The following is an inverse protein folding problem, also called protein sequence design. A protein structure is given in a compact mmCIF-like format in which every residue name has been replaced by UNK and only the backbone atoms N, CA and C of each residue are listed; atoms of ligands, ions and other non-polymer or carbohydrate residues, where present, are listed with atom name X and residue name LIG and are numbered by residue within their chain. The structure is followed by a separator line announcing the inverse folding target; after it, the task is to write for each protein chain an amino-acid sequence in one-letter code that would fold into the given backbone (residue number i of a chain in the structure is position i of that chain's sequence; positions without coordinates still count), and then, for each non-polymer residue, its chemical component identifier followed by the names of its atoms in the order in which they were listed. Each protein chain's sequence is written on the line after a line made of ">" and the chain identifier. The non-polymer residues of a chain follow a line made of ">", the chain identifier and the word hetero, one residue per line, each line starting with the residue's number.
data_IF_674587127199
#
_entry.id   IF_674587127199
#
_cell.length_a   1.000
_cell.length_b   1.000
_cell.length_c   1.000
_cell.angle_alpha   90.00
_cell.angle_beta   90.00
_cell.angle_gamma   90.00
#
_symmetry.space_group_name_H-M   'P 1'
#
loop_
_entity.id
_entity.type
_entity.pdbx_description
1 polymer ?
#
# COMPACT_ATOMS: atom_id res chain seq x y z
N UNK A 1 19.89 9.13 20.34
CA UNK A 1 20.52 8.73 19.01
C UNK A 1 19.06 9.01 17.79
N UNK A 2 19.10 9.97 17.26
CA UNK A 2 17.93 10.00 16.36
C UNK A 2 18.55 9.47 15.12
N UNK A 3 17.47 8.60 14.17
CA UNK A 3 17.51 8.05 13.13
C UNK A 3 17.43 8.85 12.28
N UNK A 4 18.49 9.03 10.37
CA UNK A 4 17.59 9.75 9.64
C UNK A 4 16.99 8.83 8.82
N UNK A 5 15.74 9.18 8.60
CA UNK A 5 15.01 8.74 7.96
C UNK A 5 14.64 9.13 6.03
N UNK A 6 14.51 7.60 5.59
CA UNK A 6 14.22 8.73 3.84
C UNK A 6 12.78 8.31 3.51
N UNK A 7 12.32 9.24 2.76
CA UNK A 7 10.96 9.06 2.21
C UNK A 7 11.13 8.35 0.57
N UNK A 8 10.15 7.55 0.58
CA UNK A 8 9.77 6.59 -0.66
C UNK A 8 9.13 8.17 -1.67
N UNK A 9 9.89 8.12 -3.11
CA UNK A 9 8.90 8.43 -4.41
C UNK A 9 8.04 7.11 -4.89
N UNK A 10 7.47 7.49 -6.63
CA UNK A 10 6.39 6.95 -6.87
C UNK A 10 7.57 5.76 -7.66
N UNK A 11 8.89 6.22 -8.29
CA UNK A 11 9.51 5.67 -9.03
C UNK A 11 10.26 3.91 -8.50
N UNK A 12 10.65 4.74 -7.02
CA UNK A 12 10.79 3.47 -6.34
C UNK A 12 9.91 2.52 -6.03
N UNK A 13 8.69 3.12 -5.59
CA UNK A 13 8.04 2.05 -4.60
C UNK A 13 7.07 1.13 -6.06
N UNK A 14 7.06 1.74 -7.34
CA UNK A 14 6.85 0.72 -8.72
C UNK A 14 8.08 -0.02 -8.90
N UNK A 15 9.17 0.51 -8.35
CA UNK A 15 10.71 -0.43 -8.85
C UNK A 15 10.46 -1.81 -7.85
N UNK A 16 10.17 -1.61 -6.45
CA UNK A 16 10.24 -2.32 -5.59
C UNK A 16 9.03 -3.51 -5.79
N UNK A 17 7.82 -2.82 -6.21
CA UNK A 17 7.00 -3.82 -6.96
C UNK A 17 7.50 -4.78 -7.90
N UNK A 18 8.03 -4.34 -9.20
CA UNK A 18 8.76 -5.18 -10.25
C UNK A 18 9.72 -5.83 -9.80
N UNK A 19 10.39 -6.30 -9.11
CA UNK A 19 11.30 -6.45 -8.47
C UNK A 19 11.07 -7.55 -7.30
N UNK A 20 9.95 -7.25 -6.75
CA UNK A 20 9.28 -8.59 -6.15
C UNK A 20 9.80 -7.95 -4.51
N UNK A 21 10.23 -7.49 -4.29
CA UNK A 21 10.20 -7.18 -2.77
C UNK A 21 8.90 -7.19 -2.35
N UNK A 22 7.94 -6.94 -1.93
CA UNK A 22 6.55 -6.62 -2.10
C UNK A 22 5.77 -8.61 -1.90
N UNK A 23 5.32 -9.14 -1.59
CA UNK A 23 4.84 -10.23 -1.22
C UNK A 23 3.78 -10.50 -2.44
N UNK A 24 3.31 -11.18 -2.71
CA UNK A 24 2.20 -11.14 -4.15
C UNK A 24 0.49 -10.53 -3.50
N UNK A 25 0.25 -11.23 -2.63
CA UNK A 25 -0.72 -10.81 -1.60
C UNK A 25 -0.50 -9.46 -0.42
N UNK A 26 0.87 -8.75 -0.41
CA UNK A 26 0.76 -7.51 0.39
C UNK A 26 -0.09 -6.82 -0.59
N UNK A 27 -0.62 -6.21 0.19
CA UNK A 27 -1.58 -4.92 0.06
C UNK A 27 -0.69 -3.90 0.42
N UNK A 28 0.04 -2.98 -0.06
CA UNK A 28 0.76 -2.11 0.88
C UNK A 28 0.46 -0.32 0.17
N UNK A 29 0.52 0.49 0.30
CA UNK A 29 0.52 1.91 -0.09
C UNK A 29 1.43 2.71 0.15
N UNK A 30 1.61 3.58 -0.85
CA UNK A 30 2.37 4.64 -0.70
C UNK A 30 2.01 5.56 -0.54
N UNK A 31 1.91 6.37 1.15
CA UNK A 31 1.55 7.33 1.57
C UNK A 31 2.52 8.66 1.94
N UNK A 32 2.50 9.86 1.67
CA UNK A 32 3.42 10.82 1.90
C UNK A 32 4.87 10.37 1.65
N UNK A 33 5.39 9.65 0.60
CA UNK A 33 6.64 9.02 0.98
C UNK A 33 6.76 8.10 2.04
N UNK A 34 5.96 7.14 2.77
CA UNK A 34 6.04 5.95 3.67
C UNK A 34 5.41 4.83 2.61
N UNK A 35 5.89 3.86 3.06
CA UNK A 35 5.31 2.18 2.89
C UNK A 35 3.98 2.11 3.96
N UNK A 36 3.09 2.03 3.56
CA UNK A 36 2.24 1.75 4.68
C UNK A 36 1.15 0.20 4.50
N UNK A 37 0.54 -0.58 5.61
CA UNK A 37 -0.04 -1.88 5.13
C UNK A 37 -1.42 -1.15 4.63
N UNK A 38 -2.28 -1.76 3.67
CA UNK A 38 -3.69 -1.25 3.51
C UNK A 38 -3.94 -1.88 4.32
N UNK A 39 -5.15 -1.35 5.50
CA UNK A 39 -6.08 -2.08 5.70
C UNK A 39 -6.89 -2.97 5.37
N UNK A 40 -7.32 -4.43 6.07
CA UNK A 40 -8.06 -5.47 5.52
C UNK A 40 -9.53 -5.22 4.88
N UNK A 41 -9.67 -5.10 3.80
CA UNK A 41 -11.43 -4.94 3.41
C UNK A 41 -12.30 -5.84 4.07
N UNK A 42 -12.59 -5.78 5.19
CA UNK A 42 -13.77 -6.29 5.75
C UNK A 42 -14.92 -6.31 5.20
N UNK A 43 -15.72 -7.40 6.00
CA UNK A 43 -17.17 -7.78 4.89
C UNK A 43 -18.17 -6.54 4.66
N UNK A 44 -18.13 -5.42 5.94
CA UNK A 44 -19.37 -4.13 5.19
C UNK A 44 -18.03 -3.58 4.72
N UNK A 45 -17.14 -3.13 4.55
CA UNK A 45 -16.25 -2.36 3.61
C UNK A 45 -16.80 -3.35 1.92
N UNK A 46 -16.76 -4.61 1.95
CA UNK A 46 -17.00 -5.33 0.64
C UNK A 46 -18.12 -4.84 -0.16
N UNK A 47 -19.40 -4.90 1.28
CA UNK A 47 -20.97 -5.07 0.58
C UNK A 47 -21.18 -3.23 0.19
N UNK A 48 -20.48 -2.58 0.78
CA UNK A 48 -20.41 -1.11 0.53
C UNK A 48 -19.80 -0.59 -0.83
N UNK A 49 -18.84 -1.10 -1.16
CA UNK A 49 -18.48 -1.05 -2.32
C UNK A 49 -19.23 -1.79 -3.81
N UNK A 50 -19.59 -2.99 -3.47
CA UNK A 50 -20.58 -3.61 -4.08
C UNK A 50 -21.44 -3.26 -4.36
N UNK A 51 -21.92 -2.62 -3.65
CA UNK A 51 -23.61 -1.38 -3.67
C UNK A 51 -23.38 -0.41 -5.14
N UNK A 52 -22.28 0.36 -4.47
CA UNK A 52 -21.72 1.42 -5.64
C UNK A 52 -21.11 1.35 -6.29
N UNK A 53 -20.96 0.20 -6.84
CA UNK A 53 -20.74 -0.11 -8.24
C UNK A 53 -21.66 -0.99 -8.89
N UNK A 54 -22.77 -0.69 -8.37
CA UNK A 54 -24.07 -1.11 -9.50
C UNK A 54 -24.76 -0.15 -10.35
#
# INVERSE_FOLDING_TARGET
>A
MQLLTHKFDVEQYQLMGKVGIFHPEARVELINGEIISMTPIGLRHSITINRFNQ
#
